data_IF_371685152040
#
_entry.id   IF_371685152040
#
_cell.length_a   1.000
_cell.length_b   1.000
_cell.length_c   1.000
_cell.angle_alpha   90.00
_cell.angle_beta   90.00
_cell.angle_gamma   90.00
#
_symmetry.space_group_name_H-M   'P 1'
#
loop_
_entity.id
_entity.type
_entity.pdbx_description
1 polymer ?
#
# COMPACT_ATOMS: atom_id res chain seq x y z
N UNK A 1 -1.30 11.71 11.22
CA UNK A 1 -1.43 11.74 9.47
C UNK A 1 -2.71 11.42 9.42
N UNK A 2 -3.54 12.42 8.35
CA UNK A 2 -4.81 12.64 8.04
C UNK A 2 -5.62 11.47 6.75
N UNK A 3 -4.53 10.51 6.46
CA UNK A 3 -4.71 10.12 5.18
C UNK A 3 -5.57 8.64 5.63
N UNK A 4 -5.61 8.00 6.92
CA UNK A 4 -6.07 7.01 7.39
C UNK A 4 -7.23 7.67 8.73
N UNK A 5 -8.13 7.35 8.36
CA UNK A 5 -9.58 7.87 8.87
C UNK A 5 -9.49 6.83 10.42
N UNK A 6 -10.43 7.30 11.55
CA UNK A 6 -10.13 7.14 13.26
C UNK A 6 -10.59 5.54 13.22
N UNK A 7 -11.57 5.17 11.60
CA UNK A 7 -11.80 3.48 11.34
C UNK A 7 -11.21 2.94 10.78
N UNK A 8 -9.49 3.17 10.72
CA UNK A 8 -8.71 2.48 10.52
C UNK A 8 -8.99 2.51 8.62
N UNK A 9 -9.91 2.97 8.36
CA UNK A 9 -9.61 3.28 6.45
C UNK A 9 -8.88 4.41 6.06
N UNK A 10 -8.69 4.52 5.08
CA UNK A 10 -7.91 5.10 4.04
C UNK A 10 -9.17 5.69 3.79
N UNK A 11 -8.51 7.45 3.64
CA UNK A 11 -9.80 8.43 3.17
C UNK A 11 -9.30 8.47 1.45
N UNK A 12 -10.23 8.20 0.17
CA UNK A 12 -9.77 8.48 -0.58
C UNK A 12 -10.69 10.22 -1.40
N UNK A 13 -11.33 10.67 -0.26
CA UNK A 13 -11.64 12.27 -0.77
C UNK A 13 -10.36 12.81 -0.13
N UNK A 14 -9.84 12.50 0.86
CA UNK A 14 -8.10 13.29 0.90
C UNK A 14 -7.16 12.94 -0.29
N UNK A 15 -6.98 11.86 -0.46
CA UNK A 15 -6.45 11.46 -1.37
C UNK A 15 -6.64 12.66 -2.85
N UNK A 16 -7.77 12.45 -3.20
CA UNK A 16 -8.10 13.50 -4.26
C UNK A 16 -7.72 14.54 -4.33
N UNK A 17 -8.25 15.35 -2.49
CA UNK A 17 -7.21 16.63 -2.91
C UNK A 17 -6.28 17.07 -3.08
N UNK A 18 -5.60 15.97 -2.39
CA UNK A 18 -4.22 16.25 -2.21
C UNK A 18 -3.27 15.67 -3.63
N UNK A 19 -4.50 15.70 -4.80
CA UNK A 19 -4.43 15.26 -6.37
C UNK A 19 -3.41 13.53 -6.44
N UNK A 20 -3.31 13.34 -6.01
CA UNK A 20 -2.76 11.81 -5.49
C UNK A 20 -4.01 10.80 -6.28
N UNK A 21 -2.43 9.66 -7.11
CA UNK A 21 -3.08 8.24 -7.91
C UNK A 21 -3.38 7.45 -6.44
N UNK A 22 -3.72 7.07 -6.62
CA UNK A 22 -4.05 5.24 -5.67
C UNK A 22 -4.41 4.10 -6.92
N UNK A 23 -4.16 3.25 -6.92
CA UNK A 23 -4.00 1.56 -7.23
C UNK A 23 -3.83 0.26 -6.12
N UNK A 24 -5.12 -0.39 -6.13
CA UNK A 24 -5.39 -1.30 -5.67
C UNK A 24 -4.06 -2.35 -6.51
N UNK A 25 -3.34 -3.31 -5.48
CA UNK A 25 -2.53 -4.22 -5.93
C UNK A 25 -2.83 -5.58 -4.94
N UNK A 26 -2.38 -6.86 -5.29
CA UNK A 26 -2.66 -8.22 -4.64
C UNK A 26 -1.58 -7.99 -3.76
N UNK A 27 -2.54 -8.59 -2.75
CA UNK A 27 -2.08 -8.37 -1.14
C UNK A 27 -0.68 -7.98 -0.60
N UNK A 28 -0.31 -8.27 0.32
CA UNK A 28 1.17 -7.54 1.25
C UNK A 28 2.07 -7.83 0.36
N UNK A 29 3.06 -6.09 0.39
CA UNK A 29 4.22 -6.18 -1.03
C UNK A 29 5.02 -6.90 0.28
N UNK A 30 5.80 -7.73 -1.06
CA UNK A 30 7.15 -8.89 -0.79
C UNK A 30 8.49 -7.59 -0.03
N UNK A 31 9.47 -8.28 0.44
CA UNK A 31 10.38 -7.57 1.01
C UNK A 31 11.22 -7.13 -0.43
N UNK A 32 11.57 -8.47 -1.66
CA UNK A 32 11.77 -7.57 -3.12
C UNK A 32 11.03 -6.41 -3.32
N UNK A 33 9.90 -6.49 -3.79
CA UNK A 33 9.06 -5.70 -4.63
C UNK A 33 9.30 -4.52 -3.57
N UNK A 34 9.67 -4.19 -1.99
CA UNK A 34 10.20 -2.96 -1.16
C UNK A 34 11.27 -2.14 -1.89
N UNK A 35 11.96 -3.63 -1.81
CA UNK A 35 13.87 -3.11 -2.46
C UNK A 35 13.64 -2.57 -3.60
N UNK A 36 12.71 -3.29 -4.98
CA UNK A 36 13.14 -2.65 -5.99
C UNK A 36 12.28 -1.25 -6.41
N UNK A 37 11.24 -0.93 -5.62
CA UNK A 37 10.46 0.36 -5.78
C UNK A 37 11.40 0.99 -5.04
N UNK A 38 12.63 0.65 -3.91
CA UNK A 38 13.38 1.91 -2.94
C UNK A 38 14.01 2.34 -3.98
N UNK A 39 14.50 1.36 -4.47
CA UNK A 39 15.97 1.53 -6.23
C UNK A 39 15.71 2.36 -7.19
N UNK A 40 14.11 1.81 -7.31
CA UNK A 40 13.00 2.42 -8.72
C UNK A 40 13.49 3.85 -8.56
N UNK A 41 12.85 4.43 -7.29
CA UNK A 41 12.54 5.68 -7.07
C UNK A 41 13.83 6.34 -6.47
N UNK A 42 14.80 5.90 -5.88
CA UNK A 42 16.11 6.50 -5.26
C UNK A 42 15.57 7.09 -3.82
N UNK A 43 14.85 6.03 -3.18
CA UNK A 43 14.37 6.55 -1.83
C UNK A 43 15.16 5.59 -0.54
N UNK A 44 15.52 6.71 0.00
CA UNK A 44 16.80 5.96 1.02
C UNK A 44 15.87 5.96 2.76
N UNK A 45 14.79 6.04 2.69
CA UNK A 45 14.43 6.42 3.92
C UNK A 45 13.05 5.69 3.76
N UNK A 46 12.36 4.76 4.98
CA UNK A 46 10.70 4.34 5.03
C UNK A 46 10.59 4.47 6.56
N UNK A 47 9.31 4.81 6.69
CA UNK A 47 8.48 4.73 8.00
C UNK A 47 7.01 3.92 8.00
N UNK A 48 7.14 3.37 9.21
CA UNK A 48 5.39 2.80 9.23
C UNK A 48 4.75 3.49 9.90
N UNK A 49 3.16 3.04 9.68
CA UNK A 49 2.62 3.20 10.87
C UNK A 49 2.10 2.31 10.75
N UNK A 50 0.91 2.00 11.90
CA UNK A 50 0.19 0.98 12.27
C UNK A 50 -1.20 1.40 12.67
N UNK A 51 -2.06 1.31 12.40
CA UNK A 51 -3.76 1.67 12.28
C UNK A 51 -4.07 0.73 13.02
N UNK A 52 -4.19 0.12 14.22
CA UNK A 52 -5.18 -1.02 14.83
C UNK A 52 -6.52 -0.10 15.39
N UNK A 53 -7.87 -1.05 14.88
CA UNK A 53 -9.12 -0.95 15.27
C UNK A 53 -9.17 -0.14 17.01
N UNK A 54 -9.57 1.43 17.41
CA UNK A 54 -9.61 1.22 18.93
C UNK A 54 -8.41 1.16 19.47
N UNK A 55 -7.26 1.53 18.70
CA UNK A 55 -5.85 2.15 18.83
C UNK A 55 -5.64 3.25 18.45
N UNK A 56 -4.57 4.33 19.39
CA UNK A 56 -3.91 5.19 18.13
C UNK A 56 -2.84 4.75 17.34
N UNK A 57 -2.52 5.53 16.08
CA UNK A 57 -1.64 5.48 16.14
C UNK A 57 -0.14 4.89 16.20
N UNK A 58 0.43 3.70 15.79
CA UNK A 58 1.90 3.82 16.46
C UNK A 58 2.73 3.81 15.75
N UNK A 59 3.88 4.91 15.18
CA UNK A 59 4.80 5.55 14.72
C UNK A 59 6.34 4.24 14.57
N UNK A 60 6.60 4.25 13.66
CA UNK A 60 8.15 3.39 13.70
C UNK A 60 8.96 3.64 12.49
N UNK A 61 10.11 4.48 12.56
CA UNK A 61 11.34 5.04 11.99
C UNK A 61 11.70 6.34 11.75
N UNK A 62 12.05 7.14 10.97
CA UNK A 62 12.74 6.59 10.02
C UNK A 62 13.49 5.50 10.02
N UNK A 63 13.81 4.31 8.94
CA UNK A 63 14.50 3.56 9.23
C UNK A 63 15.31 3.28 7.53
N UNK A 64 16.58 2.73 7.85
CA UNK A 64 17.18 2.43 6.32
C UNK A 64 16.19 0.86 5.47
N UNK A 65 16.56 0.85 4.29
CA UNK A 65 15.99 0.10 4.08
C UNK A 65 16.31 -1.16 4.79
N UNK A 66 17.52 -1.77 5.16
CA UNK A 66 17.60 -3.15 5.78
C UNK A 66 16.71 -3.18 7.20
N UNK A 67 16.91 -2.07 8.00
CA UNK A 67 15.94 -2.01 9.22
C UNK A 67 14.31 -1.90 8.68
N UNK A 68 14.15 -1.47 7.81
CA UNK A 68 12.75 -1.51 7.53
C UNK A 68 12.27 -2.80 7.17
N UNK A 69 12.86 -3.28 5.64
CA UNK A 69 12.50 -4.91 5.96
C UNK A 69 12.46 -5.41 7.06
N UNK A 70 13.36 -5.74 7.94
CA UNK A 70 13.03 -6.45 9.59
C UNK A 70 11.62 -6.15 10.17
N UNK A 71 11.48 -4.94 9.84
CA UNK A 71 10.09 -4.28 10.40
C UNK A 71 8.87 -4.62 10.15
N UNK A 72 9.11 -4.55 8.19
CA UNK A 72 8.05 -5.20 7.33
C UNK A 72 7.79 -6.67 7.67
N UNK A 73 8.45 -7.47 8.33
CA UNK A 73 8.23 -8.98 8.94
C UNK A 73 7.98 -8.83 9.73
N UNK A 74 8.14 -8.31 11.08
CA UNK A 74 7.75 -8.21 12.30
C UNK A 74 6.61 -7.52 13.08
N UNK A 75 6.21 -6.88 12.21
CA UNK A 75 4.98 -6.29 11.72
C UNK A 75 3.77 -5.81 10.70
N UNK A 76 3.98 -7.08 9.38
CA UNK A 76 3.21 -7.97 8.49
C UNK A 76 2.16 -7.46 9.08
N UNK A 77 1.82 -8.55 10.45
CA UNK A 77 0.53 -9.19 10.72
C UNK A 77 -0.31 -7.69 11.23
N UNK A 78 -0.36 -6.17 11.00
CA UNK A 78 -0.79 -5.68 11.65
C UNK A 78 -1.60 -4.78 10.25
N UNK A 79 -2.42 -3.62 10.87
CA UNK A 79 -2.85 -2.88 9.60
C UNK A 79 -1.86 -1.66 9.16
N UNK A 80 -0.84 -2.13 8.37
CA UNK A 80 0.35 -1.11 8.59
C UNK A 80 0.72 -0.20 7.34
N UNK A 81 0.72 0.83 7.44
CA UNK A 81 1.20 2.20 6.07
C UNK A 81 2.81 2.09 5.68
N UNK A 82 3.31 1.54 5.15
CA UNK A 82 4.84 1.54 4.73
C UNK A 82 4.75 3.50 3.70
N UNK A 83 5.52 4.28 4.58
CA UNK A 83 5.87 5.72 3.47
C UNK A 83 7.36 5.80 3.75
N UNK A 84 7.63 5.92 1.78
CA UNK A 84 9.00 5.85 1.42
C UNK A 84 9.46 7.39 1.78
N UNK A 85 10.01 7.61 2.71
CA UNK A 85 9.77 9.14 3.54
C UNK A 85 10.14 10.01 2.31
N UNK A 86 11.54 9.98 1.49
CA UNK A 86 12.05 11.04 1.09
C UNK A 86 11.13 11.14 -0.76
N UNK A 87 9.87 10.15 -0.79
CA UNK A 87 9.16 10.30 -2.08
C UNK A 87 8.31 9.82 -1.61
N UNK A 88 6.80 11.46 -1.94
CA UNK A 88 5.80 11.03 -1.28
C UNK A 88 4.46 9.92 -1.51
N UNK A 89 5.44 8.70 -1.66
CA UNK A 89 4.49 6.89 -2.08
C UNK A 89 4.81 6.64 -0.82
N UNK A 90 3.21 5.82 -1.00
CA UNK A 90 2.90 4.72 0.06
C UNK A 90 2.30 3.61 -0.19
N UNK A 91 2.42 2.53 0.44
CA UNK A 91 1.71 0.92 0.48
C UNK A 91 1.01 1.25 1.66
N UNK A 92 -0.27 1.05 1.96
CA UNK A 92 -0.92 0.47 2.58
C UNK A 92 -1.69 -0.87 2.56
N UNK A 93 -1.66 -1.86 3.56
CA UNK A 93 -1.71 -2.85 3.95
C UNK A 93 -2.60 -2.71 4.79
N UNK A 94 -3.67 -3.49 4.75
CA UNK A 94 -5.15 -3.68 5.78
C UNK A 94 -4.76 -4.84 6.17
N UNK A 95 -5.42 -5.14 7.39
CA UNK A 95 -5.70 -6.24 8.42
C UNK A 95 -5.88 -7.29 7.22
N UNK A 96 -5.59 -8.98 7.15
CA UNK A 96 -6.17 -9.86 6.48
C UNK A 96 -5.07 -9.61 5.08
N UNK A 97 -4.59 -8.46 4.79
CA UNK A 97 -3.94 -8.42 3.60
C UNK A 97 -4.52 -9.10 2.58
N UNK A 98 -5.35 -9.25 1.87
CA UNK A 98 -5.88 -9.76 0.86
C UNK A 98 -5.53 -8.51 -0.70
N UNK A 99 -5.08 -7.45 -0.37
CA UNK A 99 -4.94 -6.91 -1.27
C UNK A 99 -4.12 -5.45 -0.03
N UNK A 100 -3.82 -4.50 -1.31
CA UNK A 100 -2.94 -3.55 -0.72
C UNK A 100 -3.49 -2.13 -1.57
N UNK A 101 -2.92 -0.76 -1.23
CA UNK A 101 -3.16 0.03 -1.89
C UNK A 101 -2.21 0.65 -2.10
N UNK A 102 -1.15 0.88 -3.31
CA UNK A 102 -0.24 2.16 -3.47
C UNK A 102 -0.89 3.41 -3.85
N UNK A 103 -0.44 4.52 -3.24
CA UNK A 103 -0.51 5.73 -3.49
C UNK A 103 0.20 7.26 -3.38
N UNK A 104 -0.06 8.16 -4.02
CA UNK A 104 1.03 8.83 -4.16
C UNK A 104 1.24 9.94 -5.68
N UNK A 105 2.12 10.68 -5.44
CA UNK A 105 1.66 11.74 -6.99
C UNK A 105 1.79 10.64 -8.48
N UNK A 106 1.21 11.19 -9.19
CA UNK A 106 0.64 10.50 -10.46
C UNK A 106 2.11 9.81 -11.44
N UNK A 107 3.03 10.62 -11.39
CA UNK A 107 4.46 9.95 -12.11
C UNK A 107 4.96 9.16 -11.41
N UNK A 108 4.75 9.26 -9.84
CA UNK A 108 5.70 8.09 -9.56
C UNK A 108 5.16 6.84 -9.17
N UNK A 109 3.65 6.85 -8.88
CA UNK A 109 2.86 5.83 -9.45
C UNK A 109 2.56 4.62 -10.35
N UNK A 110 2.87 5.72 -11.61
CA UNK A 110 2.73 5.68 -12.95
C UNK A 110 4.23 4.91 -13.17
N UNK A 111 5.35 5.30 -12.81
CA UNK A 111 6.62 5.12 -13.17
C UNK A 111 6.72 3.07 -12.69
N UNK A 112 5.85 3.21 -11.30
CA UNK A 112 6.37 1.92 -10.42
C UNK A 112 5.01 0.94 -11.03
N UNK A 113 3.98 1.35 -11.93
CA UNK A 113 3.07 0.55 -12.24
C UNK A 113 3.86 0.17 -13.72
N UNK A 114 4.66 0.96 -14.45
CA UNK A 114 5.49 0.80 -15.30
C UNK A 114 6.52 -0.09 -15.56
N UNK A 115 6.78 -0.42 -14.17
CA UNK A 115 8.46 -1.54 -13.83
C UNK A 115 8.50 -2.71 -14.16
N UNK A 116 6.63 -3.26 -13.86
CA UNK A 116 6.20 -4.55 -13.79
C UNK A 116 6.97 -5.04 -12.73
N UNK A 117 7.23 -4.45 -11.41
CA UNK A 117 7.95 -4.74 -10.11
C UNK A 117 6.54 -6.01 -9.54
N UNK A 118 5.76 -5.28 -9.72
CA UNK A 118 3.98 -6.72 -9.39
C UNK A 118 4.13 -7.16 -10.48
N UNK A 119 3.84 -8.52 -10.17
CA UNK A 119 4.12 -9.70 -10.91
C UNK A 119 2.80 -9.75 -11.87
N UNK A 120 1.55 -9.79 -11.09
CA UNK A 120 -0.05 -9.70 -11.50
C UNK A 120 -0.62 -8.66 -11.33
N UNK A 121 -1.24 -8.27 -12.43
CA UNK A 121 -2.15 -7.34 -12.32
C UNK A 121 -3.57 -7.56 -11.14
N UNK A 122 -4.45 -6.46 -10.68
CA UNK A 122 -5.28 -7.32 -9.79
C UNK A 122 -6.40 -7.30 -10.62
N UNK A 123 -7.19 -7.44 -11.97
CA UNK A 123 -7.34 -7.80 -12.56
C UNK A 123 -7.00 -9.54 -12.45
N UNK A 124 -5.85 -9.95 -12.49
CA UNK A 124 -5.31 -10.88 -12.80
C UNK A 124 -5.29 -11.99 -11.71
N UNK A 125 -5.30 -10.96 -10.66
CA UNK A 125 -5.36 -11.78 -9.50
C UNK A 125 -6.66 -11.81 -9.01
N UNK A 126 -7.97 -11.38 -9.45
CA UNK A 126 -9.11 -11.47 -8.79
C UNK A 126 -9.72 -12.68 -9.67
N UNK A 127 -8.73 -13.37 -11.26
CA UNK A 127 -9.43 -14.36 -11.25
C UNK A 127 -8.36 -15.72 -10.96
N UNK A 128 -8.03 -15.86 -9.97
CA UNK A 128 -7.14 -16.80 -9.16
C UNK A 128 -7.90 -17.70 -8.59
N UNK A 129 -7.81 -19.00 -8.85
CA UNK A 129 -8.94 -20.21 -8.51
C UNK A 129 -8.52 -20.59 -7.12
N UNK A 130 -7.94 -19.53 -6.26
CA UNK A 130 -7.34 -19.70 -4.39
C UNK A 130 -9.19 -18.83 -3.93
N UNK A 131 -9.34 -17.71 -4.71
CA UNK A 131 -10.55 -16.65 -4.23
C UNK A 131 -11.94 -17.52 -4.33
N UNK A 132 -12.56 -17.25 -3.24
CA UNK A 132 -14.37 -17.25 -3.61
C UNK A 132 -14.90 -16.73 -4.32
N UNK A 133 -16.18 -16.55 -5.02
CA UNK A 133 -16.92 -15.88 -5.35
C UNK A 133 -17.33 -14.88 -4.51
N UNK A 134 -17.57 -14.42 -3.39
CA UNK A 134 -17.78 -13.68 -2.32
C UNK A 134 -16.47 -12.56 -1.99
N UNK A 135 -15.24 -13.07 -1.91
CA UNK A 135 -14.23 -12.49 -2.02
C UNK A 135 -13.75 -11.99 -2.92
N UNK A 136 -13.98 -11.95 -3.94
CA UNK A 136 -13.16 -11.60 -5.24
C UNK A 136 -14.61 -10.01 -5.02
N UNK A 137 -16.11 -10.17 -5.01
CA UNK A 137 -17.19 -9.07 -4.81
C UNK A 137 -16.59 -8.14 -4.06
N UNK A 138 -15.98 -8.60 -2.87
CA UNK A 138 -15.38 -7.77 -1.97
C UNK A 138 -14.35 -6.77 -2.65
N UNK A 139 -13.52 -7.55 -3.11
CA UNK A 139 -12.36 -6.68 -3.70
C UNK A 139 -12.81 -6.46 -4.82
N UNK A 140 -13.38 -6.33 -5.99
CA UNK A 140 -14.26 -5.44 -6.76
C UNK A 140 -14.70 -4.18 -6.61
N UNK A 141 -15.09 -4.52 -5.36
CA UNK A 141 -15.87 -3.20 -4.58
C UNK A 141 -14.77 -2.45 -3.96
N UNK A 142 -13.62 -2.67 -3.19
CA UNK A 142 -12.61 -2.15 -2.78
C UNK A 142 -11.45 -1.39 -3.77
N UNK A 143 -11.72 -2.20 -5.49
CA UNK A 143 -11.14 -1.58 -6.11
C UNK A 143 -11.44 -0.66 -7.18
N UNK A 144 -12.85 -0.49 -6.99
CA UNK A 144 -13.89 0.58 -7.37
C UNK A 144 -13.86 2.28 -6.70
N UNK A 145 -13.61 1.44 -4.76
CA UNK A 145 -13.41 2.67 -4.19
C UNK A 145 -12.26 3.26 -4.17
N UNK A 146 -11.22 2.50 -4.45
CA UNK A 146 -9.84 3.17 -4.24
C UNK A 146 -8.79 3.71 -5.46
N UNK A 147 -9.51 3.36 -6.96
CA UNK A 147 -8.39 3.71 -7.71
C UNK A 147 -8.87 4.69 -8.00
N UNK A 148 -8.08 5.77 -7.79
CA UNK A 148 -8.20 7.15 -7.87
C UNK A 148 -6.87 7.57 -9.33
N UNK A 149 -7.43 8.72 -10.48
CA UNK A 149 -6.42 9.36 -11.19
C UNK A 149 -6.10 8.48 -11.94
N UNK A 150 -6.25 8.48 -13.47
CA UNK A 150 -5.72 7.58 -14.18
C UNK A 150 -4.67 8.44 -14.99
#
# INVERSE_FOLDING_TARGET
MKLISAKSQLDAEELKRLGYTCRVLPEFPSEEEIVKTTKLLEGEKIEFWSFEYGHDPEYFGPDNLRSALVRTYDESHKNLLIKFVDIDLYFWAPEEHEYMLMFGHSDLVKRVMDSGIFGFTFEEYLQSPGLSDKTVEVLRRIENEYTIGL
#
